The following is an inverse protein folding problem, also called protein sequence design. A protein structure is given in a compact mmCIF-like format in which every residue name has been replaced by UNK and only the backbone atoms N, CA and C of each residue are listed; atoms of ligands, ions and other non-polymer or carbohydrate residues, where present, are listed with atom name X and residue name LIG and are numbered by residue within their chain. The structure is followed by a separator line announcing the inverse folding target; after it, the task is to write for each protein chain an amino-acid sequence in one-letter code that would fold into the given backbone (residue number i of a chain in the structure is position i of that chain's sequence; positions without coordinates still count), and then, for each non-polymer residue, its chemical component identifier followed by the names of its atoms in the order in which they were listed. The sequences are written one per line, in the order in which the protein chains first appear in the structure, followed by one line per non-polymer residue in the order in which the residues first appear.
data_IF_218237995453
#
_entry.id   IF_218237995453
#
_cell.length_a   1.000
_cell.length_b   1.000
_cell.length_c   1.000
_cell.angle_alpha   90.00
_cell.angle_beta   90.00
_cell.angle_gamma   90.00
#
_symmetry.space_group_name_H-M   'P 1'
#
loop_
_entity.id
_entity.type
_entity.pdbx_description
1 polymer ?
#
# COMPACT_ATOMS: atom_id res chain seq x y z
N UNK A 1 -11.89 -14.34 -25.71
CA UNK A 1 -11.30 -15.58 -24.70
C UNK A 1 -11.80 -14.49 -23.35
N UNK A 2 -11.90 -15.28 -21.87
CA UNK A 2 -12.39 -14.81 -21.15
C UNK A 2 -10.76 -14.45 -20.73
N UNK A 3 -10.99 -13.32 -19.76
CA UNK A 3 -9.16 -13.42 -18.48
C UNK A 3 -9.30 -14.56 -17.60
N UNK A 4 -8.15 -15.39 -17.62
CA UNK A 4 -8.13 -16.01 -16.38
C UNK A 4 -8.09 -15.35 -15.16
N UNK A 5 -9.16 -15.80 -14.44
CA UNK A 5 -9.14 -15.64 -12.78
C UNK A 5 -9.23 -16.84 -11.95
N UNK A 6 -8.19 -16.78 -10.54
CA UNK A 6 -8.58 -17.83 -9.73
C UNK A 6 -8.55 -16.94 -8.21
N UNK A 7 -8.83 -17.52 -7.41
CA UNK A 7 -8.35 -17.33 -5.85
C UNK A 7 -7.75 -18.31 -5.67
N UNK A 8 -7.05 -18.07 -4.46
CA UNK A 8 -6.18 -18.90 -3.73
C UNK A 8 -5.34 -17.93 -2.23
N UNK A 9 -5.13 -18.99 -1.46
CA UNK A 9 -4.15 -18.48 -0.64
C UNK A 9 -2.85 -18.99 -0.38
N UNK A 10 -2.01 -17.96 0.14
CA UNK A 10 -0.53 -19.29 0.12
C UNK A 10 0.11 -18.57 2.48
N UNK A 11 0.92 -19.40 2.53
CA UNK A 11 1.24 -19.58 3.93
C UNK A 11 2.48 -18.43 4.06
N UNK A 12 2.10 -17.25 4.92
CA UNK A 12 3.24 -16.76 5.27
C UNK A 12 4.41 -17.48 6.28
N UNK A 13 5.57 -17.55 6.21
CA UNK A 13 6.69 -17.92 7.32
C UNK A 13 6.46 -17.86 8.36
N UNK A 14 5.26 -17.23 9.47
CA UNK A 14 4.37 -17.24 10.62
C UNK A 14 3.57 -18.09 10.61
N UNK A 15 2.83 -19.14 9.30
CA UNK A 15 1.88 -19.63 9.34
C UNK A 15 0.60 -18.76 8.92
N UNK A 16 0.72 -17.58 8.85
CA UNK A 16 -0.59 -16.58 8.44
C UNK A 16 -0.49 -16.88 6.89
N UNK A 17 -1.81 -17.16 7.17
CA UNK A 17 -3.16 -17.35 5.86
C UNK A 17 -3.26 -15.77 4.97
N UNK A 18 -2.61 -15.66 3.93
CA UNK A 18 -3.17 -14.99 2.95
C UNK A 18 -3.68 -14.84 1.84
N UNK A 19 -4.65 -14.41 1.70
CA UNK A 19 -5.91 -14.62 0.71
C UNK A 19 -5.05 -13.81 -0.71
N UNK A 20 -5.37 -14.13 -1.72
CA UNK A 20 -5.31 -13.34 -3.07
C UNK A 20 -5.90 -13.63 -4.00
N UNK A 21 -6.44 -12.67 -4.95
CA UNK A 21 -7.09 -13.38 -6.58
C UNK A 21 -5.97 -12.78 -7.45
N UNK A 22 -6.13 -13.85 -8.47
CA UNK A 22 -5.05 -13.94 -9.74
C UNK A 22 -5.63 -13.68 -11.00
N UNK A 23 -5.48 -12.25 -11.38
CA UNK A 23 -6.29 -11.96 -13.16
C UNK A 23 -4.88 -12.17 -14.15
N UNK A 24 -5.22 -12.65 -14.94
CA UNK A 24 -4.47 -12.71 -16.14
C UNK A 24 -3.41 -13.65 -16.52
N UNK A 25 -2.28 -13.42 -17.24
CA UNK A 25 -1.47 -14.06 -17.93
C UNK A 25 -0.39 -12.90 -17.97
N UNK A 26 1.33 -13.79 -17.68
CA UNK A 26 2.46 -13.16 -18.14
C UNK A 26 3.45 -13.12 -17.03
N UNK A 27 4.17 -11.57 -16.59
CA UNK A 27 4.86 -11.61 -15.40
C UNK A 27 4.00 -11.35 -14.21
N UNK A 28 4.58 -11.57 -13.29
CA UNK A 28 3.95 -11.37 -12.01
C UNK A 28 3.97 -9.44 -11.75
N UNK A 29 2.86 -9.05 -11.62
CA UNK A 29 2.90 -7.88 -10.53
C UNK A 29 1.73 -7.66 -9.52
N UNK A 30 2.19 -7.72 -8.27
CA UNK A 30 1.77 -7.98 -6.71
C UNK A 30 1.12 -6.25 -6.35
N UNK A 31 0.04 -6.04 -6.18
CA UNK A 31 -0.26 -4.97 -5.87
C UNK A 31 -0.77 -5.23 -4.27
N UNK A 32 0.41 -4.15 -3.48
CA UNK A 32 0.06 -3.56 -2.14
C UNK A 32 -0.65 -2.60 -1.86
N UNK A 33 -1.51 -2.90 -1.03
CA UNK A 33 -2.87 -2.05 -0.55
C UNK A 33 -2.62 -0.87 0.25
N UNK A 34 -2.93 0.48 0.37
CA UNK A 34 -2.54 1.10 1.45
C UNK A 34 -3.50 1.00 2.94
N UNK A 35 -3.71 1.48 3.77
CA UNK A 35 -3.63 1.79 5.32
C UNK A 35 -5.14 1.24 5.21
N UNK A 36 -6.24 1.54 4.19
CA UNK A 36 -7.70 1.17 4.70
C UNK A 36 -8.07 0.18 3.27
N UNK A 37 -7.40 0.31 2.42
CA UNK A 37 -7.67 -0.67 1.10
C UNK A 37 -7.39 -2.47 1.64
N UNK A 38 -8.20 -2.80 0.79
CA UNK A 38 -8.31 -4.49 0.78
C UNK A 38 -9.24 -5.01 -0.24
N UNK A 39 -9.08 -6.31 -1.11
CA UNK A 39 -9.60 -6.79 -2.18
C UNK A 39 -11.41 -6.43 -2.22
N UNK A 40 -12.15 -6.53 -1.23
CA UNK A 40 -13.56 -6.47 -0.84
C UNK A 40 -13.57 -5.00 -0.59
N UNK A 41 -12.91 -4.29 0.10
CA UNK A 41 -13.41 -2.65 -0.06
C UNK A 41 -13.21 -1.96 -1.31
N UNK A 42 -12.17 -2.08 -2.30
CA UNK A 42 -11.17 -1.13 -2.98
C UNK A 42 -12.01 -2.00 -4.66
N UNK A 43 -12.96 -1.81 -5.09
CA UNK A 43 -13.28 -2.69 -6.67
C UNK A 43 -11.99 -1.85 -8.03
N UNK A 44 -12.06 -1.05 -7.47
CA UNK A 44 -11.04 -0.48 -8.61
C UNK A 44 -9.59 -1.46 -8.59
N UNK A 45 -9.29 -1.88 -7.77
CA UNK A 45 -7.85 -3.19 -7.56
C UNK A 45 -8.54 -4.22 -9.17
N UNK A 46 -9.83 -4.75 -8.67
CA UNK A 46 -9.90 -5.37 -9.70
C UNK A 46 -10.20 -5.00 -10.63
N UNK A 47 -10.62 -3.70 -11.12
CA UNK A 47 -10.76 -3.21 -12.61
C UNK A 47 -9.36 -2.90 -12.98
N UNK A 48 -8.77 -2.34 -12.21
CA UNK A 48 -7.17 -2.25 -12.85
C UNK A 48 -6.50 -3.65 -13.52
N UNK A 49 -7.00 -4.87 -12.38
CA UNK A 49 -5.95 -5.94 -13.12
C UNK A 49 -6.82 -6.83 -14.28
N UNK A 50 -8.14 -6.42 -14.16
CA UNK A 50 -8.92 -6.00 -15.56
C UNK A 50 -8.07 -5.77 -16.73
N UNK A 51 -7.48 -4.68 -16.59
CA UNK A 51 -6.77 -3.97 -17.75
C UNK A 51 -5.78 -4.33 -17.90
N UNK A 52 -4.94 -4.77 -16.97
CA UNK A 52 -3.32 -5.27 -17.57
C UNK A 52 -3.42 -6.83 -17.47
N UNK A 53 -4.36 -7.60 -17.34
CA UNK A 53 -4.37 -8.83 -17.54
C UNK A 53 -4.34 -9.14 -19.02
N UNK A 54 -3.91 -8.79 -19.89
CA UNK A 54 -3.65 -9.08 -21.11
C UNK A 54 -2.05 -9.46 -21.26
N UNK A 55 -1.61 -8.80 -20.63
CA UNK A 55 0.00 -8.36 -20.46
C UNK A 55 0.98 -8.55 -19.31
N UNK A 56 -0.13 -8.67 -17.89
CA UNK A 56 0.69 -9.25 -16.85
C UNK A 56 -0.35 -10.25 -15.89
N UNK A 57 -0.31 -10.77 -15.12
CA UNK A 57 -0.59 -11.98 -14.18
C UNK A 57 -0.71 -10.58 -12.81
N UNK A 58 -1.38 -10.47 -12.86
CA UNK A 58 -1.83 -9.41 -11.77
C UNK A 58 -2.25 -10.34 -10.06
N UNK A 59 -1.82 -9.55 -9.09
CA UNK A 59 -1.87 -10.61 -7.86
C UNK A 59 -2.31 -9.14 -6.95
N UNK A 60 -3.48 -9.54 -6.46
CA UNK A 60 -4.27 -8.67 -5.43
C UNK A 60 -4.27 -9.33 -4.82
N UNK A 61 -4.07 -9.12 -3.11
CA UNK A 61 -3.68 -9.81 -2.17
C UNK A 61 -4.41 -8.85 -1.06
N UNK A 62 -5.29 -9.69 0.13
CA UNK A 62 -5.58 -8.90 1.50
C UNK A 62 -4.17 -8.87 2.41
N UNK A 63 -3.42 -7.59 2.38
CA UNK A 63 -2.69 -7.80 3.96
C UNK A 63 -3.21 -8.50 4.65
N UNK A 64 -2.18 -8.79 5.80
CA UNK A 64 -2.57 -9.96 6.80
C UNK A 64 -3.71 -8.69 8.14
N UNK A 65 -4.14 -9.78 8.35
CA UNK A 65 -5.75 -8.90 9.29
C UNK A 65 -6.51 -8.13 8.27
N UNK A 66 -6.99 -8.26 7.05
CA UNK A 66 -7.96 -7.77 6.50
C UNK A 66 -8.20 -8.62 5.41
N UNK A 67 -10.04 -8.13 5.11
CA UNK A 67 -10.79 -9.03 4.12
C UNK A 67 -10.55 -10.48 4.72
N UNK A 68 -9.66 -11.42 3.75
CA UNK A 68 -9.85 -12.96 4.32
C UNK A 68 -8.36 -13.10 4.28
N UNK A 69 -7.78 -12.50 4.80
CA UNK A 69 -6.35 -13.03 5.56
C UNK A 69 -6.17 -13.07 6.88
N UNK A 70 -5.04 -14.09 7.36
CA UNK A 70 -5.48 -14.36 8.63
C UNK A 70 -4.06 -13.37 9.69
N UNK A 71 -4.40 -13.13 11.12
CA UNK A 71 -3.27 -12.28 11.36
C UNK A 71 -2.94 -12.96 12.88
N UNK A 72 -1.54 -13.24 12.86
CA UNK A 72 -0.54 -14.04 13.98
C UNK A 72 0.18 -12.92 14.88
N UNK A 73 -0.21 -12.75 15.40
CA UNK A 73 0.67 -11.61 16.48
C UNK A 73 1.20 -12.40 17.16
N UNK A 74 2.71 -11.48 17.74
CA UNK A 74 2.68 -9.91 17.34
C UNK A 74 3.02 -9.25 15.90
N UNK A 75 2.69 -8.15 15.70
CA UNK A 75 3.02 -7.81 14.54
C UNK A 75 4.28 -7.22 13.92
N UNK A 76 5.00 -7.00 13.51
CA UNK A 76 6.05 -6.15 12.85
C UNK A 76 6.14 -5.49 11.08
N UNK A 77 6.92 -5.11 10.89
CA UNK A 77 7.18 -4.82 9.53
C UNK A 77 7.65 -5.78 8.45
N UNK A 78 8.74 -6.73 9.29
CA UNK A 78 9.37 -7.94 9.00
C UNK A 78 7.83 -8.85 8.26
N UNK A 79 6.56 -9.18 9.01
CA UNK A 79 5.89 -10.15 8.97
C UNK A 79 5.00 -10.01 7.70
N UNK A 80 4.99 -8.20 7.59
CA UNK A 80 4.47 -8.23 6.13
C UNK A 80 5.45 -8.14 4.47
N UNK A 81 6.70 -7.83 5.18
CA UNK A 81 7.66 -8.50 3.95
C UNK A 81 8.04 -10.13 3.86
N UNK A 82 7.82 -10.89 4.26
CA UNK A 82 7.62 -12.27 4.36
C UNK A 82 6.56 -12.73 3.81
N UNK A 83 4.86 -11.78 3.97
CA UNK A 83 3.89 -11.84 3.11
C UNK A 83 4.51 -12.08 1.70
N UNK A 84 4.76 -10.77 1.39
CA UNK A 84 5.19 -10.48 0.04
C UNK A 84 6.09 -11.57 -0.66
N UNK A 85 7.06 -12.59 0.15
CA UNK A 85 7.76 -13.19 -0.13
C UNK A 85 7.22 -14.49 -0.19
N UNK A 86 6.20 -15.02 0.11
CA UNK A 86 5.12 -15.91 0.19
C UNK A 86 4.78 -16.06 -1.17
N UNK A 87 3.98 -14.90 -1.50
CA UNK A 87 3.72 -14.30 -2.61
C UNK A 87 4.29 -14.46 -3.53
N UNK A 88 5.30 -13.69 -3.48
CA UNK A 88 6.35 -14.24 -4.66
C UNK A 88 6.69 -15.74 -5.26
N UNK A 89 7.09 -16.18 -4.09
CA UNK A 89 7.34 -17.51 -4.41
C UNK A 89 6.13 -18.13 -4.80
N UNK A 90 5.38 -18.95 -4.20
CA UNK A 90 3.89 -19.17 -4.54
C UNK A 90 3.31 -18.47 -6.27
N UNK A 91 2.56 -17.82 -5.89
CA UNK A 91 1.17 -17.14 -6.89
C UNK A 91 2.35 -16.39 -8.45
N UNK A 92 3.15 -15.78 -7.93
CA UNK A 92 3.81 -15.01 -8.90
C UNK A 92 5.12 -15.73 -9.64
N UNK A 93 5.29 -16.90 -9.03
CA UNK A 93 6.21 -17.83 -9.67
C UNK A 93 7.74 -17.44 -9.16
N UNK A 94 8.52 -16.77 -8.41
CA UNK A 94 9.64 -16.57 -8.00
C UNK A 94 10.08 -14.95 -8.22
N UNK A 95 9.31 -14.82 -8.95
CA UNK A 95 9.86 -13.14 -9.30
C UNK A 95 8.25 -11.92 -9.58
N UNK A 96 8.86 -10.99 -9.08
CA UNK A 96 7.48 -9.95 -9.84
C UNK A 96 7.61 -8.43 -9.31
N UNK A 97 7.14 -7.78 -10.36
CA UNK A 97 6.89 -6.52 -9.75
C UNK A 97 6.22 -6.07 -8.64
N UNK A 98 6.13 -4.90 -8.32
CA UNK A 98 5.12 -4.22 -6.83
C UNK A 98 5.06 -3.05 -7.14
N UNK A 99 3.40 -2.96 -7.22
CA UNK A 99 2.21 -1.81 -7.19
C UNK A 99 1.94 -1.41 -5.62
N UNK A 100 2.25 -0.41 -5.41
CA UNK A 100 2.27 -0.21 -3.72
C UNK A 100 1.39 1.28 -3.81
N UNK A 101 -0.04 1.16 -3.39
CA UNK A 101 -0.36 2.78 -3.21
C UNK A 101 -0.49 3.69 -2.08
N UNK A 102 -0.03 4.43 -1.70
CA UNK A 102 0.25 5.04 -0.16
C UNK A 102 1.15 4.73 0.40
N UNK A 103 1.16 4.38 1.88
CA UNK A 103 1.56 3.44 2.51
C UNK A 103 2.32 2.18 2.07
N UNK A 104 0.85 1.39 1.55
CA UNK A 104 1.77 0.24 0.82
C UNK A 104 2.58 0.74 -0.47
N UNK A 105 3.02 1.40 -0.89
CA UNK A 105 4.16 1.96 -1.56
C UNK A 105 5.32 1.61 -0.76
N UNK A 106 5.39 2.32 0.75
CA UNK A 106 6.55 2.07 1.38
C UNK A 106 6.74 0.98 1.81
N UNK A 107 5.75 -0.16 2.16
CA UNK A 107 5.63 -1.77 2.12
C UNK A 107 6.43 -2.71 0.80
N UNK A 108 6.24 -2.11 0.14
CA UNK A 108 6.96 -2.59 -1.42
C UNK A 108 7.96 -2.46 -1.61
N UNK A 109 8.34 -0.90 -1.07
CA UNK A 109 9.69 -0.90 -1.05
C UNK A 109 10.84 -1.37 -0.31
N UNK A 110 10.26 -1.14 0.85
CA UNK A 110 10.89 -2.29 2.54
C UNK A 110 11.26 -3.63 1.29
N UNK A 111 10.18 -4.33 1.01
CA UNK A 111 10.44 -5.78 0.37
C UNK A 111 11.44 -5.89 -0.55
N UNK A 112 11.28 -4.76 -1.41
CA UNK A 112 12.64 -4.86 -2.20
C UNK A 112 13.88 -4.59 -2.15
N UNK A 113 13.62 -3.42 -1.27
CA UNK A 113 15.15 -3.34 0.12
C UNK A 113 15.60 -4.43 0.51
N UNK A 114 14.91 -5.42 1.06
CA UNK A 114 15.29 -6.60 2.22
C UNK A 114 15.77 -7.59 0.97
N UNK A 115 15.85 -7.46 -0.27
CA UNK A 115 16.11 -8.13 -1.28
C UNK A 115 15.46 -9.23 -2.36
N UNK A 116 14.47 -9.26 -1.68
CA UNK A 116 13.28 -10.08 -2.14
C UNK A 116 13.54 -9.67 -3.86
N UNK A 117 13.05 -11.14 -4.50
CA UNK A 117 13.15 -11.34 -6.29
C UNK A 117 12.44 -10.21 -7.25
N UNK A 118 12.75 -9.09 -6.93
CA UNK A 118 11.97 -8.02 -7.58
C UNK A 118 12.34 -7.57 -8.37
N UNK A 119 11.27 -7.37 -9.75
CA UNK A 119 11.87 -6.68 -11.01
C UNK A 119 11.58 -4.85 -10.95
N UNK A 120 10.62 -4.56 -10.98
CA UNK A 120 10.64 -3.58 -10.78
C UNK A 120 9.28 -2.64 -9.23
N UNK A 121 9.54 -1.99 -8.74
CA UNK A 121 8.70 -0.71 -8.07
C UNK A 121 8.28 0.31 -8.83
N UNK A 122 6.47 0.15 -8.37
CA UNK A 122 5.80 1.30 -8.39
C UNK A 122 5.16 1.94 -7.16
N UNK A 123 5.56 3.29 -6.81
CA UNK A 123 5.02 3.85 -5.83
C UNK A 123 3.37 5.15 -6.17
N UNK A 124 2.26 4.88 -5.76
CA UNK A 124 1.60 6.07 -6.06
C UNK A 124 1.05 6.49 -4.66
N UNK A 125 1.69 7.97 -4.44
CA UNK A 125 1.40 8.72 -3.86
C UNK A 125 1.74 7.85 -2.46
N UNK A 126 3.12 7.64 -1.94
CA UNK A 126 3.85 7.66 -0.58
C UNK A 126 3.65 8.88 0.32
N UNK A 127 3.03 8.48 1.55
CA UNK A 127 2.03 10.18 2.22
C UNK A 127 2.92 10.25 2.96
N UNK A 128 4.43 10.78 3.12
CA UNK A 128 4.88 11.62 3.42
C UNK A 128 4.80 12.94 3.71
N UNK A 129 4.44 13.51 5.06
CA UNK A 129 4.67 15.13 5.43
C UNK A 129 6.28 15.32 5.75
N UNK A 130 6.65 15.56 4.92
CA UNK A 130 7.64 16.41 5.03
C UNK A 130 7.89 17.70 5.91
N UNK A 131 9.28 17.59 6.68
CA UNK A 131 9.50 18.94 7.76
C UNK A 131 9.47 19.74 6.89
N UNK A 132 8.96 20.96 7.59
CA UNK A 132 8.89 22.02 7.00
C UNK A 132 7.85 22.54 5.24
N UNK A 133 6.82 21.39 4.89
CA UNK A 133 6.44 21.43 4.34
C UNK A 133 4.98 22.48 4.38
N UNK A 134 4.84 22.46 5.85
CA UNK A 134 3.39 23.44 6.23
C UNK A 134 2.01 22.63 6.53
N UNK A 135 2.46 21.45 6.94
CA UNK A 135 1.32 20.21 6.94
C UNK A 135 1.45 19.26 8.17
N UNK A 136 0.61 19.48 9.26
CA UNK A 136 1.28 18.91 10.47
C UNK A 136 1.37 17.35 9.89
N UNK A 137 2.68 16.63 10.67
CA UNK A 137 3.01 15.23 10.59
C UNK A 137 1.79 14.62 11.33
N UNK A 138 2.10 13.03 11.25
CA UNK A 138 1.15 12.16 12.04
C UNK A 138 1.86 12.47 14.04
N UNK A 139 0.78 12.30 14.58
CA UNK A 139 1.28 12.62 16.43
C UNK A 139 2.55 11.59 16.18
N UNK A 140 3.46 11.56 17.44
CA UNK A 140 4.41 11.22 17.88
C UNK A 140 4.11 9.63 17.94
N UNK A 141 3.18 9.77 19.32
CA UNK A 141 2.44 8.57 19.40
C UNK A 141 1.24 7.83 19.19
N UNK A 142 1.28 8.30 17.86
CA UNK A 142 0.35 7.47 16.25
C UNK A 142 -0.09 5.66 16.73
N UNK A 143 1.40 5.10 16.56
CA UNK A 143 0.94 3.88 16.60
C UNK A 143 0.14 3.55 18.09
N UNK A 144 1.01 3.97 19.50
CA UNK A 144 0.68 3.40 20.31
C UNK A 144 -0.90 4.08 21.45
N UNK A 145 -1.06 4.68 20.09
CA UNK A 145 -2.57 5.57 20.64
C UNK A 145 -3.66 4.59 19.78
N UNK A 146 -3.29 3.84 18.46
CA UNK A 146 -4.01 3.37 18.19
C UNK A 146 -4.18 1.97 18.56
N UNK A 147 -2.78 1.66 19.29
CA UNK A 147 -2.89 0.19 19.55
C UNK A 147 -3.68 0.24 21.11
N UNK A 148 -3.03 1.15 22.08
CA UNK A 148 -4.49 0.82 22.73
C UNK A 148 -5.52 1.24 22.77
N UNK A 149 -6.30 2.07 21.52
CA UNK A 149 -7.82 1.53 21.31
C UNK A 149 -8.18 0.25 21.12
N UNK A 150 -7.37 -0.22 19.97
CA UNK A 150 -7.40 -1.96 19.90
C UNK A 150 -7.61 -2.87 21.21
N UNK A 151 -6.59 -2.22 22.39
CA UNK A 151 -6.53 -3.03 23.08
C UNK A 151 -7.19 -3.10 24.09
N UNK A 152 -8.23 -1.37 23.93
CA UNK A 152 -9.22 -1.34 24.65
C UNK A 152 -10.85 -2.03 24.52
N UNK A 153 -10.42 -2.61 23.02
CA UNK A 153 -12.03 -3.56 22.58
C UNK A 153 -12.81 -1.87 21.84
N UNK A 154 -12.43 -0.89 21.33
CA UNK A 154 -12.72 0.67 20.73
C UNK A 154 -12.60 -0.21 19.07
N UNK A 155 -13.90 -0.40 18.71
CA UNK A 155 -13.72 -0.55 17.44
C UNK A 155 -14.28 0.60 16.45
N UNK A 156 -14.43 1.69 16.94
CA UNK A 156 -14.71 3.30 16.19
C UNK A 156 -13.55 4.03 16.34
N UNK A 157 -12.59 3.88 17.21
CA UNK A 157 -11.53 4.98 17.64
C UNK A 157 -10.75 4.74 16.96
N UNK A 158 -9.93 3.47 15.90
CA UNK A 158 -9.28 3.70 14.94
C UNK A 158 -9.26 3.98 13.81
N UNK A 159 -10.46 3.80 12.97
CA UNK A 159 -11.06 3.98 11.79
C UNK A 159 -11.13 5.61 12.19
N UNK A 160 -11.82 6.07 13.08
CA UNK A 160 -12.25 7.87 12.71
C UNK A 160 -10.25 8.26 13.32
N UNK A 161 -9.61 7.85 14.33
CA UNK A 161 -8.63 8.31 14.63
C UNK A 161 -7.43 8.56 12.87
N UNK A 162 -7.68 7.29 12.38
CA UNK A 162 -6.79 7.47 11.29
C UNK A 162 -7.97 8.46 9.87
N UNK A 163 -8.70 8.73 9.68
CA UNK A 163 -9.41 9.87 9.17
C UNK A 163 -9.29 11.16 9.59
N UNK A 164 -9.13 11.34 11.08
CA UNK A 164 -8.49 12.63 11.28
C UNK A 164 -7.22 12.90 11.09
N UNK A 165 -6.36 12.09 11.24
CA UNK A 165 -5.12 11.75 11.21
C UNK A 165 -4.59 12.25 9.56
N UNK A 166 -5.02 12.02 8.66
CA UNK A 166 -5.32 12.23 7.08
C UNK A 166 -6.19 13.73 6.98
N UNK A 167 -6.62 14.28 7.63
CA UNK A 167 -6.99 15.84 7.66
C UNK A 167 -8.54 15.77 7.60
N UNK A 168 -9.31 14.64 7.72
CA UNK A 168 -11.00 14.04 7.40
C UNK A 168 -11.48 15.53 8.25
N UNK A 169 -12.35 15.82 8.06
CA UNK A 169 -13.14 17.36 9.39
C UNK A 169 -14.19 16.11 10.26
N UNK A 170 -14.44 16.99 11.11
CA UNK A 170 -14.93 15.75 11.90
C UNK A 170 -16.26 15.73 11.47
N UNK A 171 -17.02 16.61 11.35
CA UNK A 171 -18.64 16.11 10.31
C UNK A 171 -18.64 14.97 9.14
N UNK A 172 -17.79 15.23 8.63
CA UNK A 172 -17.29 14.02 7.11
C UNK A 172 -16.92 12.52 8.63
N UNK A 173 -16.03 12.59 9.63
CA UNK A 173 -15.89 11.15 9.93
C UNK A 173 -17.04 10.82 10.38
N UNK A 174 -17.98 11.74 11.36
CA UNK A 174 -19.80 11.86 11.44
C UNK A 174 -20.28 10.91 10.35
N UNK A 175 -20.47 11.50 9.39
CA UNK A 175 -20.98 11.20 8.42
C UNK A 175 -20.94 9.64 7.82
N UNK A 176 -19.13 9.65 7.43
CA UNK A 176 -18.72 8.50 7.57
C UNK A 176 -19.60 6.88 8.29
N UNK A 177 -19.32 7.66 9.90
CA UNK A 177 -20.16 6.37 10.63
C UNK A 177 -21.66 5.80 10.34
N UNK A 178 -22.34 7.05 9.78
CA UNK A 178 -23.32 6.10 9.18
C UNK A 178 -23.56 5.50 7.97
N UNK A 179 -22.36 5.64 7.41
CA UNK A 179 -22.14 4.98 6.24
C UNK A 179 -22.46 3.81 5.90
N UNK A 180 -22.57 3.00 4.60
CA UNK A 180 -22.16 1.31 4.80
C UNK A 180 -21.20 0.92 4.74
N UNK A 181 -19.80 1.81 4.38
CA UNK A 181 -18.41 1.52 4.69
C UNK A 181 -18.23 1.27 5.89
N UNK A 182 -18.77 2.05 7.06
CA UNK A 182 -18.45 2.10 8.40
C UNK A 182 -17.92 0.70 8.91
N UNK A 183 -18.69 -0.50 8.64
CA UNK A 183 -18.56 -1.50 9.62
C UNK A 183 -17.06 -2.02 8.61
N UNK A 184 -16.85 -2.01 7.36
CA UNK A 184 -15.76 -2.12 6.66
C UNK A 184 -14.17 -1.53 7.21
N UNK A 185 -14.15 -0.39 7.92
CA UNK A 185 -13.81 0.38 8.27
C UNK A 185 -13.03 -0.25 9.60
N UNK A 186 -14.43 -0.09 10.52
CA UNK A 186 -14.23 -1.28 11.93
C UNK A 186 -13.28 -2.40 11.65
N UNK A 187 -13.16 -3.18 10.71
CA UNK A 187 -12.93 -4.49 10.43
C UNK A 187 -11.31 -4.46 10.20
N UNK A 188 -10.85 -2.88 9.42
CA UNK A 188 -9.58 -2.88 9.78
C UNK A 188 -8.64 -2.05 10.71
N UNK A 189 -9.87 -1.61 11.83
CA UNK A 189 -9.29 -1.00 12.74
C UNK A 189 -8.14 -1.03 13.29
N UNK A 190 -8.24 -2.74 13.56
CA UNK A 190 -7.39 -3.49 14.16
C UNK A 190 -5.68 -3.44 13.93
N UNK A 191 -5.55 -3.30 12.41
CA UNK A 191 -4.01 -3.52 11.54
C UNK A 191 -3.95 -2.20 11.30
N UNK A 192 -4.35 -0.64 11.47
CA UNK A 192 -4.32 0.81 11.01
C UNK A 192 -2.83 0.93 11.56
N UNK A 193 -2.31 0.47 12.46
CA UNK A 193 -1.01 0.77 13.17
C UNK A 193 -0.07 0.29 12.08
N UNK A 194 -0.30 -0.74 11.98
CA UNK A 194 0.38 -1.64 10.70
C UNK A 194 1.33 -1.17 9.38
N UNK A 195 0.54 -0.01 9.22
CA UNK A 195 1.00 1.22 8.21
C UNK A 195 1.96 1.99 8.84
N UNK A 196 1.39 2.60 10.03
CA UNK A 196 1.85 3.30 10.96
C UNK A 196 3.56 3.13 11.57
N UNK A 197 3.52 1.60 11.60
CA UNK A 197 5.25 1.09 12.02
C UNK A 197 6.11 1.42 10.53
N UNK A 198 5.66 1.18 9.39
CA UNK A 198 6.63 1.54 8.29
C UNK A 198 6.78 3.10 7.87
N UNK A 199 5.36 3.85 8.07
CA UNK A 199 5.91 4.95 8.29
C UNK A 199 6.95 5.81 8.99
N UNK A 200 6.57 5.33 10.30
CA UNK A 200 7.78 6.22 11.22
C UNK A 200 8.64 5.47 10.89
N UNK A 201 8.94 4.35 11.07
CA UNK A 201 10.61 3.74 10.84
C UNK A 201 11.25 4.35 9.01
N UNK A 202 10.46 4.38 8.72
CA UNK A 202 10.98 5.22 7.14
C UNK A 202 11.30 6.59 6.91
N UNK A 203 10.67 7.47 7.96
CA UNK A 203 10.21 8.77 8.23
C UNK A 203 10.66 9.72 9.26
N UNK A 204 8.85 8.87 9.88
CA UNK A 204 8.78 10.11 10.62
C UNK A 204 9.51 9.89 12.15
N UNK A 205 10.35 8.76 12.47
CA UNK A 205 11.01 8.69 13.72
C UNK A 205 11.72 9.23 13.42
N UNK A 206 12.72 9.74 12.71
CA UNK A 206 14.23 10.24 12.57
C UNK A 206 14.18 11.80 11.43
N UNK A 207 13.35 12.22 10.58
CA UNK A 207 13.18 12.69 9.73
C UNK A 207 13.97 12.60 8.04
N UNK A 208 14.05 11.35 7.93
CA UNK A 208 15.34 11.39 7.17
C UNK A 208 15.01 9.56 6.34
N UNK A 209 14.64 9.95 5.53
CA UNK A 209 14.77 8.20 4.43
C UNK A 209 15.86 7.27 5.01
N UNK A 210 15.71 6.27 4.89
CA UNK A 210 16.92 4.97 5.89
C UNK A 210 17.73 5.06 4.04
N UNK A 211 19.12 4.72 4.81
CA UNK A 211 19.93 4.00 4.06
C UNK A 211 19.82 2.58 3.57
N UNK A 212 18.81 1.80 4.27
CA UNK A 212 18.42 0.64 3.02
C UNK A 212 17.67 0.84 1.88
N UNK A 213 16.98 1.97 1.65
CA UNK A 213 16.92 1.98 0.47
C UNK A 213 17.34 2.07 -1.01
N UNK A 214 18.68 2.56 -0.32
CA UNK A 214 20.02 2.17 -1.37
C UNK A 214 19.61 0.63 -2.34
N UNK A 215 19.59 0.17 -1.13
CA UNK A 215 19.41 -1.41 -1.66
C UNK A 215 18.67 -2.01 -2.87
N UNK A 216 17.21 -1.03 -2.81
CA UNK A 216 16.27 -0.95 -3.55
C UNK A 216 17.17 -0.59 -5.15
N UNK A 217 17.96 -1.13 -6.29
CA UNK A 217 18.82 -0.81 -7.09
C UNK A 217 17.80 -1.09 -8.37
N UNK A 218 16.51 -2.11 -8.52
CA UNK A 218 15.99 -2.05 -9.63
C UNK A 218 15.19 -0.81 -9.93
N UNK A 219 14.54 -0.50 -11.26
CA UNK A 219 13.61 0.76 -11.41
C UNK A 219 12.52 0.99 -10.97
N UNK A 220 12.54 2.66 -10.09
CA UNK A 220 11.70 2.40 -9.15
C UNK A 220 10.50 3.49 -9.98
N UNK A 221 9.19 3.62 -9.99
CA UNK A 221 8.57 4.98 -10.56
C UNK A 221 7.65 5.26 -9.68
N UNK A 222 8.21 6.70 -9.18
CA UNK A 222 7.17 7.58 -8.22
C UNK A 222 5.96 8.00 -8.77
N UNK A 223 4.67 7.74 -8.30
CA UNK A 223 3.55 8.63 -9.25
C UNK A 223 3.13 9.14 -8.51
N UNK A 224 2.49 10.70 -8.41
CA UNK A 224 1.52 11.57 -7.72
C UNK A 224 0.61 11.64 -9.14
N UNK A 225 -0.98 12.19 -8.04
CA UNK A 225 -1.57 13.05 -9.09
C UNK A 225 -1.66 14.70 -8.56
N UNK A 226 -2.03 14.89 -9.68
CA UNK A 226 -2.11 17.08 -9.81
C UNK A 226 -3.10 17.48 -8.96
N UNK A 227 -4.10 16.54 -8.50
CA UNK A 227 -5.21 16.92 -7.65
C UNK A 227 -5.41 16.48 -6.67
N UNK A 228 -4.42 15.85 -5.40
CA UNK A 228 -4.51 15.32 -4.87
C UNK A 228 -3.94 15.92 -3.26
N UNK A 229 -3.59 15.60 -2.53
CA UNK A 229 -3.23 16.51 -1.19
C UNK A 229 -1.84 17.59 -1.59
N UNK A 230 -2.03 18.94 -1.59
CA UNK A 230 -1.04 19.47 -1.60
C UNK A 230 0.47 19.37 -1.08
N UNK A 231 0.96 18.04 -0.11
CA UNK A 231 2.25 17.82 0.04
C UNK A 231 2.45 16.39 -0.89
N UNK A 232 1.18 15.99 -1.32
CA UNK A 232 1.91 14.54 -2.10
C UNK A 232 2.96 14.84 -2.96
N UNK A 233 2.69 16.04 -4.20
CA UNK A 233 3.89 16.06 -4.98
C UNK A 233 5.66 16.04 -4.04
N UNK A 234 5.72 17.42 -3.12
CA UNK A 234 7.22 17.08 -2.84
C UNK A 234 7.34 15.64 -2.12
N UNK A 235 6.39 15.00 -1.58
CA UNK A 235 6.41 13.17 -0.75
C UNK A 235 7.02 12.77 -1.63
N UNK A 236 6.74 12.54 -2.89
CA UNK A 236 6.72 12.12 -3.95
C UNK A 236 8.10 12.18 -4.80
N UNK A 237 8.87 13.79 -4.81
CA UNK A 237 9.72 13.95 -5.21
C UNK A 237 10.93 13.64 -4.46
N UNK A 238 10.82 14.09 -3.12
CA UNK A 238 11.73 13.30 -1.88
C UNK A 238 12.15 12.06 -1.48
N UNK A 239 11.19 11.43 -1.73
CA UNK A 239 11.35 9.32 -2.11
C UNK A 239 11.63 9.31 -3.54
N UNK A 240 11.11 9.70 -4.21
CA UNK A 240 11.94 9.75 -5.86
C UNK A 240 14.02 10.08 -5.85
N UNK A 241 14.23 11.19 -5.01
CA UNK A 241 15.92 11.58 -4.99
C UNK A 241 16.39 10.65 -3.80
N UNK A 242 15.57 9.83 -2.69
CA UNK A 242 15.71 8.94 -1.80
C UNK A 242 16.78 7.75 -2.37
N UNK A 243 16.24 7.10 -3.60
CA UNK A 243 15.97 5.86 -4.47
C UNK A 243 17.12 5.73 -5.59
N UNK A 244 18.60 4.73 -5.68
CA UNK A 244 19.15 4.84 -6.80
C UNK A 244 18.78 5.14 -7.74
N UNK A 245 17.70 4.20 -8.47
CA UNK A 245 17.40 4.21 -9.56
C UNK A 245 16.00 4.36 -9.83
N UNK A 246 15.30 6.05 -9.37
CA UNK A 246 13.90 6.25 -9.42
C UNK A 246 13.74 7.51 -10.56
N UNK A 247 12.41 6.75 -11.07
CA UNK A 247 12.00 8.21 -11.83
C UNK A 247 10.46 8.88 -11.49
N UNK A 248 10.10 10.07 -12.38
CA UNK A 248 8.95 10.43 -11.13
C UNK A 248 7.89 10.81 -12.47
N UNK A 249 6.71 10.39 -12.12
CA UNK A 249 5.50 11.01 -13.03
C UNK A 249 4.46 11.43 -12.46
N UNK A 250 4.32 12.60 -13.05
CA UNK A 250 2.38 13.41 -12.31
C UNK A 250 1.21 12.92 -13.34
N UNK A 251 0.27 12.53 -12.85
CA UNK A 251 -0.90 12.23 -13.60
C UNK A 251 -1.81 13.29 -13.49
N UNK A 252 -2.19 13.73 -14.67
CA UNK A 252 -3.27 14.90 -14.87
C UNK A 252 -4.69 14.50 -14.20
N UNK A 253 -5.04 15.51 -13.32
CA UNK A 253 -6.92 15.24 -12.90
C UNK A 253 -6.97 14.21 -12.22
N UNK A 254 -5.95 13.65 -11.64
CA UNK A 254 -6.07 12.26 -10.71
C UNK A 254 -5.80 12.68 -9.39
N UNK A 255 -6.06 12.11 -8.30
CA UNK A 255 -5.79 12.37 -6.55
C UNK A 255 -5.26 11.37 -6.00
N UNK A 256 -5.72 11.10 -4.57
CA UNK A 256 -5.02 9.77 -3.99
C UNK A 256 -5.94 8.77 -4.58
N UNK A 257 -6.60 8.38 -5.38
CA UNK A 257 -7.43 7.19 -6.21
C UNK A 257 -7.37 7.21 -7.33
N UNK A 258 -6.25 6.95 -8.54
CA UNK A 258 -6.00 7.35 -9.82
C UNK A 258 -7.27 6.15 -10.17
N UNK A 259 -7.47 6.72 -11.22
CA UNK A 259 -8.62 6.10 -12.35
C UNK A 259 -7.79 5.12 -13.41
N UNK A 260 -8.65 3.54 -12.25
CA UNK A 260 -7.47 3.09 -13.47
C UNK A 260 -7.47 2.74 -15.03
N UNK A 261 -8.25 2.64 -15.61
CA UNK A 261 -7.97 3.48 -17.21
C UNK A 261 -6.91 4.75 -17.21
N UNK A 262 -6.65 5.48 -16.61
CA UNK A 262 -5.78 6.33 -16.70
C UNK A 262 -4.17 5.80 -16.29
N UNK A 263 -4.86 5.15 -14.94
CA UNK A 263 -2.98 4.49 -14.59
C UNK A 263 -2.77 3.23 -15.12
N UNK A 264 -3.21 2.49 -15.94
CA UNK A 264 -3.05 1.29 -16.34
C UNK A 264 -2.04 1.53 -17.76
N UNK A 265 -2.08 2.53 -18.19
CA UNK A 265 -1.43 2.39 -19.63
C UNK A 265 0.16 3.36 -19.15
N UNK A 266 -0.04 3.91 -18.30
CA UNK A 266 1.59 4.36 -17.41
C UNK A 266 2.10 3.10 -17.17
N UNK A 267 1.46 1.95 -16.48
CA UNK A 267 1.61 0.98 -15.30
C UNK A 267 2.63 0.09 -16.87
N UNK A 268 1.90 -0.20 -17.80
CA UNK A 268 2.12 -0.65 -19.09
C UNK A 268 3.92 -0.90 -19.74
N UNK A 269 3.73 1.17 -19.52
CA UNK A 269 4.71 1.90 -20.21
C UNK A 269 5.99 1.57 -19.27
N UNK A 270 5.46 1.77 -17.86
CA UNK A 270 6.88 1.42 -17.23
C UNK A 270 7.65 0.08 -16.50
N UNK A 271 6.64 -1.27 -16.88
CA UNK A 271 6.54 -2.15 -16.64
C UNK A 271 6.94 -3.17 -17.76
N UNK A 272 6.95 -2.71 -18.89
CA UNK A 272 7.13 -3.12 -20.29
C UNK A 272 8.86 -2.85 -20.61
N UNK A 273 9.14 -2.01 -20.07
CA UNK A 273 10.20 -1.21 -19.99
C UNK A 273 11.75 -2.16 -19.36
#
# INVERSE_FOLDING_TARGET
MSTPKSSGTVTSRDGTRIAYDKTGTGPALIVVAGATQFRAFDPNLAVLAGLLADAFTVINYDRRGRGESGNTLPFSPQREIEDIAALVAGPAGGRASLLGYSSGGVVALEAAAAGLPIDKVVMYEPPFVLQGSGFPPPPADYNEALEAMVAAGDIDGPPAYFMRSVGMPPEAIEGARHSPIWPLMQSIGPTISYDGHFMFDAYYATGHFPDRWRNATMPVLVVSGDRSFPFMPAAADAVAKALPNATRKVLAGQDHGPKPDVFAPVLRAFLKS
#
